data_IF_103304982373
#
_entry.id   IF_103304982373
#
_cell.length_a   1.000
_cell.length_b   1.000
_cell.length_c   1.000
_cell.angle_alpha   90.00
_cell.angle_beta   90.00
_cell.angle_gamma   90.00
#
_symmetry.space_group_name_H-M   'P 1'
#
loop_
_entity.id
_entity.type
_entity.pdbx_description
1 polymer ?
#
# COMPACT_ATOMS: atom_id res chain seq x y z
N UNK A 1 54.12 -26.28 35.56
CA UNK A 1 53.86 -24.88 35.02
C UNK A 1 52.58 -25.11 34.75
N UNK A 2 51.44 -23.99 35.37
CA UNK A 2 49.94 -24.09 34.97
C UNK A 2 49.97 -23.11 33.79
N UNK A 3 49.25 -23.63 32.84
CA UNK A 3 49.18 -23.04 31.35
C UNK A 3 48.81 -21.56 31.31
N UNK A 4 49.30 -21.12 31.22
CA UNK A 4 49.11 -19.27 30.41
C UNK A 4 47.50 -19.19 30.42
N UNK A 5 46.90 -17.81 30.98
CA UNK A 5 46.08 -17.81 30.63
C UNK A 5 45.66 -16.49 29.54
N UNK A 6 45.82 -17.05 28.37
CA UNK A 6 45.74 -16.49 26.80
C UNK A 6 44.72 -15.83 27.44
N UNK A 7 44.49 -13.77 27.23
CA UNK A 7 43.17 -12.95 27.50
C UNK A 7 42.53 -13.10 26.39
N UNK A 8 40.87 -13.69 26.81
CA UNK A 8 39.44 -13.67 26.28
C UNK A 8 40.00 -12.28 25.55
N UNK A 9 39.60 -12.62 23.76
CA UNK A 9 39.69 -10.95 23.33
C UNK A 9 38.17 -9.87 24.03
N UNK A 10 39.13 -8.72 23.77
CA UNK A 10 37.62 -8.27 24.74
C UNK A 10 36.68 -7.93 23.69
N UNK A 11 35.14 -8.04 24.08
CA UNK A 11 34.66 -8.30 23.14
C UNK A 11 34.13 -6.42 22.28
N UNK A 12 34.72 -6.33 21.42
CA UNK A 12 34.41 -5.21 20.51
C UNK A 12 32.98 -4.69 21.46
N UNK A 13 33.35 -3.43 21.77
CA UNK A 13 32.21 -2.44 22.37
C UNK A 13 30.49 -2.14 21.19
N UNK A 14 29.74 -2.43 21.60
CA UNK A 14 29.00 -2.58 20.62
C UNK A 14 28.75 -1.25 20.62
N UNK A 15 28.37 -0.11 18.81
CA UNK A 15 27.82 0.94 18.58
C UNK A 15 26.60 1.27 19.22
N UNK A 16 26.27 2.30 20.14
CA UNK A 16 25.34 2.42 20.35
C UNK A 16 23.98 3.21 19.72
N UNK A 17 23.27 2.82 18.31
CA UNK A 17 22.43 3.15 17.88
C UNK A 17 21.29 3.86 18.11
N UNK A 18 20.88 4.94 18.33
CA UNK A 18 19.30 5.64 18.52
C UNK A 18 18.46 4.91 16.64
N UNK A 19 17.22 4.93 17.13
CA UNK A 19 16.00 4.66 16.58
C UNK A 19 15.10 5.39 16.87
N UNK A 20 14.78 6.92 16.16
CA UNK A 20 13.78 7.53 16.46
C UNK A 20 12.61 7.65 15.23
N UNK A 21 12.17 6.38 14.94
CA UNK A 21 10.98 6.09 14.21
C UNK A 21 9.62 6.30 14.83
N UNK A 22 8.63 6.36 13.72
CA UNK A 22 7.25 6.46 14.23
C UNK A 22 6.83 5.13 14.23
N UNK A 23 6.32 3.72 14.93
CA UNK A 23 5.92 2.73 14.66
C UNK A 23 4.34 2.66 15.10
N UNK A 24 3.93 3.05 15.18
CA UNK A 24 2.42 3.75 15.17
C UNK A 24 1.85 3.14 13.67
N UNK A 25 2.52 3.23 12.25
CA UNK A 25 1.94 3.23 11.64
C UNK A 25 2.65 1.95 10.70
N UNK A 26 2.25 1.33 9.14
CA UNK A 26 3.37 -0.16 9.06
C UNK A 26 4.17 0.70 8.22
N UNK A 27 4.29 2.04 7.84
CA UNK A 27 5.68 2.54 6.90
C UNK A 27 6.46 2.59 8.45
N UNK A 28 6.76 3.06 9.42
CA UNK A 28 7.67 2.79 10.01
C UNK A 28 8.09 1.66 10.52
N UNK A 29 7.11 0.61 10.72
CA UNK A 29 7.38 -0.69 11.65
C UNK A 29 8.04 -1.38 10.34
N UNK A 30 7.98 -1.01 9.17
CA UNK A 30 8.93 -2.04 8.03
C UNK A 30 10.10 -1.31 7.67
N UNK A 31 10.15 -0.05 7.99
CA UNK A 31 11.34 0.47 8.21
C UNK A 31 12.44 -0.23 9.10
N UNK A 32 12.16 -0.21 10.39
CA UNK A 32 12.47 -0.89 11.88
C UNK A 32 12.65 -2.52 11.56
N UNK A 33 12.31 -3.09 10.88
CA UNK A 33 12.35 -4.21 10.09
C UNK A 33 13.02 -4.84 9.18
N UNK A 34 13.60 -3.44 8.27
CA UNK A 34 15.11 -3.42 7.83
C UNK A 34 16.16 -3.38 8.52
N UNK A 35 15.96 -2.08 9.43
CA UNK A 35 17.42 -1.79 10.36
C UNK A 35 17.20 -3.17 10.92
N UNK A 36 16.35 -4.32 11.35
CA UNK A 36 16.42 -4.71 12.66
C UNK A 36 17.61 -6.23 11.81
N UNK A 37 17.00 -6.62 10.17
CA UNK A 37 17.73 -7.09 9.44
C UNK A 37 19.08 -7.48 9.29
N UNK A 38 19.69 -5.64 9.12
CA UNK A 38 20.77 -5.08 9.35
C UNK A 38 21.80 -5.78 10.20
N UNK A 39 21.28 -5.67 11.34
CA UNK A 39 21.60 -5.80 13.13
C UNK A 39 21.98 -6.84 12.90
N UNK A 40 20.99 -7.58 12.58
CA UNK A 40 21.14 -9.43 12.51
C UNK A 40 22.18 -10.05 11.93
N UNK A 41 22.45 -9.63 10.70
CA UNK A 41 23.33 -10.32 9.72
C UNK A 41 25.11 -9.36 9.91
N UNK A 42 25.27 -8.01 10.88
CA UNK A 42 26.16 -7.56 11.16
C UNK A 42 26.74 -7.55 12.41
N UNK A 43 25.83 -8.40 13.43
CA UNK A 43 25.86 -8.07 14.69
C UNK A 43 26.63 -7.11 15.58
N UNK A 44 26.83 -5.95 15.00
CA UNK A 44 27.67 -4.45 15.25
C UNK A 44 27.28 -3.62 16.43
N UNK A 45 25.83 -3.20 16.44
CA UNK A 45 25.03 -2.09 17.31
C UNK A 45 24.22 -3.03 18.64
N UNK A 46 23.94 -1.90 19.36
CA UNK A 46 23.49 -2.15 20.48
C UNK A 46 22.19 -1.26 20.05
N UNK A 47 21.11 -1.69 20.11
CA UNK A 47 20.21 -0.29 19.53
C UNK A 47 19.12 0.13 21.01
N UNK A 48 18.65 1.64 20.77
CA UNK A 48 17.92 1.85 21.32
C UNK A 48 16.85 2.67 20.64
N UNK A 49 15.68 1.69 20.67
CA UNK A 49 14.23 1.95 20.66
C UNK A 49 13.26 2.44 21.19
N UNK A 50 12.63 3.20 21.28
CA UNK A 50 11.43 3.46 22.40
C UNK A 50 10.23 3.63 21.48
N UNK A 51 8.98 3.29 21.95
CA UNK A 51 7.69 3.55 21.44
C UNK A 51 7.86 5.45 21.13
N UNK A 52 7.99 6.01 20.06
CA UNK A 52 7.86 7.43 19.82
C UNK A 52 6.64 7.27 18.44
N UNK A 53 6.01 8.58 18.84
CA UNK A 53 5.06 8.70 17.64
C UNK A 53 5.57 10.42 17.54
N UNK A 54 5.70 10.78 15.95
CA UNK A 54 6.02 12.17 15.62
C UNK A 54 5.52 13.31 15.85
N UNK A 55 4.21 13.05 16.53
CA UNK A 55 3.26 13.76 17.21
C UNK A 55 3.72 14.35 18.91
N UNK A 56 4.84 13.52 19.31
CA UNK A 56 5.41 13.59 20.60
C UNK A 56 6.11 14.30 20.92
N UNK A 57 6.28 15.01 21.57
CA UNK A 57 7.48 15.93 22.17
C UNK A 57 9.01 15.02 21.72
N UNK A 58 9.77 16.13 21.44
CA UNK A 58 11.14 15.23 21.17
C UNK A 58 11.61 14.98 22.63
N UNK A 59 12.43 13.22 22.46
CA UNK A 59 12.27 12.74 23.32
C UNK A 59 13.48 13.18 24.29
N UNK A 60 13.44 13.52 25.70
CA UNK A 60 14.01 13.69 26.75
C UNK A 60 15.55 13.92 26.81
N UNK A 61 15.62 12.21 26.11
CA UNK A 61 16.65 11.31 25.99
C UNK A 61 17.65 11.51 25.14
N UNK A 62 17.12 12.18 23.78
CA UNK A 62 17.91 12.78 22.76
C UNK A 62 18.80 14.03 23.20
N UNK A 63 18.64 14.74 24.19
CA UNK A 63 19.44 15.70 24.70
C UNK A 63 20.51 15.57 25.07
N UNK A 64 20.83 14.28 26.02
CA UNK A 64 21.55 13.43 26.57
C UNK A 64 22.47 12.48 25.75
N UNK A 65 22.16 12.50 24.53
CA UNK A 65 22.20 10.67 23.87
C UNK A 65 24.14 11.16 23.41
N UNK A 66 24.61 9.82 23.97
CA UNK A 66 26.09 9.82 23.74
C UNK A 66 26.59 8.41 23.23
N UNK A 67 25.75 8.24 22.38
CA UNK A 67 25.63 7.01 21.44
C UNK A 67 26.42 7.28 20.11
N UNK A 68 26.44 6.45 19.34
CA UNK A 68 27.75 6.59 18.19
C UNK A 68 26.57 7.20 16.80
N UNK A 69 25.27 6.67 16.59
CA UNK A 69 24.49 7.23 15.69
C UNK A 69 23.28 7.66 15.78
N UNK A 70 22.25 8.09 14.77
CA UNK A 70 21.05 8.14 15.02
C UNK A 70 20.60 7.26 13.66
N UNK A 71 19.28 6.75 13.34
CA UNK A 71 18.41 6.69 12.36
C UNK A 71 16.85 7.19 12.59
N UNK A 72 16.74 8.41 11.92
CA UNK A 72 15.29 9.31 12.11
C UNK A 72 14.53 9.68 11.40
N UNK A 73 13.64 9.65 11.77
CA UNK A 73 11.78 10.07 10.99
C UNK A 73 12.44 11.34 11.34
N UNK A 74 12.47 12.30 10.25
CA UNK A 74 11.99 13.72 10.81
C UNK A 74 11.11 13.95 10.34
N UNK A 75 10.35 14.71 10.88
CA UNK A 75 9.17 15.46 10.59
C UNK A 75 8.56 17.25 10.13
N UNK A 76 9.31 17.24 11.38
CA UNK A 76 9.82 18.86 11.61
C UNK A 76 10.78 19.21 11.77
N UNK A 77 11.17 20.97 11.46
CA UNK A 77 12.46 21.78 11.44
C UNK A 77 12.74 21.43 13.20
N UNK A 78 12.02 21.16 14.33
CA UNK A 78 12.57 21.56 15.25
C UNK A 78 13.29 19.58 16.15
N UNK A 79 12.69 18.49 15.13
CA UNK A 79 13.26 17.73 15.68
C UNK A 79 14.29 17.76 14.90
N UNK A 80 14.61 18.13 13.83
CA UNK A 80 15.59 18.37 12.79
C UNK A 80 16.51 18.87 13.32
N UNK A 81 16.26 20.17 13.97
CA UNK A 81 17.53 20.47 14.74
C UNK A 81 17.76 20.22 16.19
N UNK A 82 16.90 19.74 16.86
CA UNK A 82 17.41 18.88 17.63
C UNK A 82 18.54 17.42 17.73
N UNK A 83 18.15 17.17 16.71
CA UNK A 83 19.19 15.69 15.68
C UNK A 83 20.60 16.14 15.29
N UNK A 84 20.60 17.76 14.82
CA UNK A 84 21.56 17.97 14.18
C UNK A 84 22.75 18.41 15.49
N UNK A 85 22.19 18.68 16.95
CA UNK A 85 22.73 19.33 17.37
C UNK A 85 23.23 18.21 18.57
N UNK A 86 22.89 17.23 18.27
CA UNK A 86 23.56 15.75 18.48
C UNK A 86 24.92 15.34 17.95
N UNK A 87 25.11 16.18 16.99
CA UNK A 87 26.84 16.06 16.12
C UNK A 87 27.05 14.81 15.64
N UNK A 88 26.22 14.28 15.54
CA UNK A 88 26.48 12.35 15.54
C UNK A 88 26.14 12.05 14.03
N UNK A 89 27.20 11.15 13.58
CA UNK A 89 26.50 10.62 11.86
C UNK A 89 25.00 10.37 12.33
N UNK A 90 23.90 10.91 11.52
CA UNK A 90 22.90 10.58 11.42
C UNK A 90 22.05 10.34 9.66
N UNK A 91 21.05 9.79 9.90
CA UNK A 91 20.45 9.37 8.73
C UNK A 91 18.90 9.51 8.83
N UNK A 92 18.30 10.12 7.70
CA UNK A 92 16.83 11.13 7.92
C UNK A 92 16.01 9.59 6.68
N UNK A 93 15.02 9.45 6.87
CA UNK A 93 14.47 8.36 6.46
C UNK A 93 12.75 9.17 6.06
N UNK A 94 12.96 9.99 5.99
CA UNK A 94 11.50 10.59 6.01
C UNK A 94 12.10 11.93 5.24
N UNK A 95 12.83 12.93 5.38
CA UNK A 95 13.17 13.77 4.51
C UNK A 95 11.59 14.99 4.73
N UNK A 96 12.58 16.25 5.74
CA UNK A 96 12.03 17.60 6.20
C UNK A 96 12.56 18.87 5.28
N UNK A 97 11.60 19.66 4.89
CA UNK A 97 12.20 20.31 3.94
C UNK A 97 13.10 21.28 4.67
N UNK A 98 14.48 21.87 4.28
CA UNK A 98 15.65 22.49 4.59
C UNK A 98 16.42 22.00 5.47
N UNK A 99 16.52 20.18 5.52
CA UNK A 99 17.20 19.54 6.41
C UNK A 99 18.54 19.36 5.52
N UNK A 100 19.45 19.04 5.37
CA UNK A 100 20.86 18.88 4.96
C UNK A 100 21.20 16.91 5.36
N UNK A 101 21.03 16.74 5.64
CA UNK A 101 20.76 15.51 6.37
C UNK A 101 21.19 14.14 4.96
N UNK A 102 22.00 13.29 5.45
CA UNK A 102 21.47 12.25 4.75
C UNK A 102 19.97 11.00 4.43
N UNK A 103 19.40 11.07 3.52
CA UNK A 103 18.40 10.85 3.39
C UNK A 103 18.08 9.56 2.62
N UNK A 104 17.50 9.02 3.16
CA UNK A 104 17.46 7.53 2.16
C UNK A 104 15.25 7.67 2.44
N UNK A 105 15.03 7.71 0.91
CA UNK A 105 13.33 7.67 0.78
C UNK A 105 12.85 6.85 0.06
N UNK A 106 11.64 6.92 -0.12
CA UNK A 106 10.23 6.48 -1.05
C UNK A 106 10.58 7.46 -2.35
N UNK A 107 10.76 6.94 -4.11
CA UNK A 107 10.58 7.57 -5.00
C UNK A 107 9.42 7.80 -4.99
N UNK A 108 9.12 8.77 -4.70
CA UNK A 108 7.27 9.22 -4.90
C UNK A 108 6.80 9.91 -6.16
N UNK A 109 8.16 9.83 -7.46
CA UNK A 109 7.68 10.02 -8.91
C UNK A 109 7.51 8.68 -9.34
N UNK A 110 7.95 7.91 -9.10
CA UNK A 110 7.62 6.29 -9.66
C UNK A 110 6.55 5.75 -9.13
N UNK A 111 5.79 6.01 -7.47
CA UNK A 111 4.96 5.85 -6.68
C UNK A 111 3.60 6.58 -7.95
N UNK A 112 3.46 7.63 -8.28
CA UNK A 112 2.89 8.45 -8.60
C UNK A 112 2.63 7.97 -10.12
N UNK A 113 3.94 7.69 -11.02
CA UNK A 113 3.30 6.95 -12.49
C UNK A 113 3.15 5.88 -12.27
N UNK A 114 3.10 5.13 -11.71
CA UNK A 114 2.43 3.34 -11.35
C UNK A 114 1.05 3.68 -11.33
N UNK A 115 0.57 4.17 -10.24
CA UNK A 115 -0.71 5.12 -10.17
C UNK A 115 -1.52 5.81 -11.48
N UNK A 116 -0.86 6.72 -11.83
CA UNK A 116 -1.29 7.22 -13.26
C UNK A 116 -1.59 6.07 -14.17
N UNK A 117 -0.62 5.35 -14.60
CA UNK A 117 -0.51 4.24 -15.42
C UNK A 117 -1.56 3.34 -14.89
N UNK A 118 -1.82 2.48 -14.26
CA UNK A 118 -2.62 1.48 -13.16
C UNK A 118 -3.92 2.06 -14.07
N UNK A 119 -4.46 3.71 -13.88
CA UNK A 119 -5.58 4.34 -13.81
C UNK A 119 -5.77 4.22 -15.48
N UNK A 120 -4.94 4.60 -15.99
CA UNK A 120 -4.51 4.92 -17.73
C UNK A 120 -5.01 3.83 -18.45
N UNK A 121 -4.40 2.48 -18.14
CA UNK A 121 -4.71 1.27 -18.73
C UNK A 121 -5.88 0.68 -18.38
N UNK A 122 -6.42 1.52 -17.05
CA UNK A 122 -8.17 1.02 -17.01
C UNK A 122 -9.05 1.81 -17.79
N UNK A 123 -8.17 2.82 -18.79
CA UNK A 123 -9.22 3.41 -19.66
C UNK A 123 -10.10 4.65 -18.48
N UNK A 124 -9.64 5.32 -17.84
CA UNK A 124 -10.03 6.30 -16.98
C UNK A 124 -9.87 7.59 -18.24
N UNK A 125 -10.45 8.62 -17.92
CA UNK A 125 -9.87 10.04 -18.51
C UNK A 125 -10.37 10.95 -17.71
N UNK A 126 -10.92 10.91 -16.65
CA UNK A 126 -11.22 11.97 -15.54
C UNK A 126 -10.06 11.87 -14.34
N UNK A 127 -9.21 12.43 -14.05
CA UNK A 127 -8.71 12.07 -13.37
C UNK A 127 -8.33 12.61 -11.70
N UNK A 128 -8.46 12.48 -10.34
CA UNK A 128 -8.35 13.36 -9.65
C UNK A 128 -6.92 12.45 -8.54
N UNK A 129 -6.74 13.67 -7.94
CA UNK A 129 -5.42 13.50 -6.70
C UNK A 129 -5.65 13.91 -5.07
N UNK A 130 -5.71 13.02 -4.43
CA UNK A 130 -6.41 13.67 -2.83
C UNK A 130 -5.81 13.22 -1.80
N UNK A 131 -4.76 14.08 -1.34
CA UNK A 131 -3.91 14.07 -0.57
C UNK A 131 -4.03 14.85 1.09
N UNK A 132 -3.24 15.24 1.74
CA UNK A 132 -2.77 16.03 2.60
C UNK A 132 -1.63 17.36 2.21
N UNK A 133 -2.15 18.17 1.88
CA UNK A 133 -1.48 19.69 1.90
C UNK A 133 -0.41 20.03 3.12
N UNK A 134 0.65 20.12 2.42
CA UNK A 134 1.73 20.61 3.57
C UNK A 134 2.55 19.05 4.03
N UNK A 135 2.27 17.80 3.88
CA UNK A 135 2.58 16.65 4.15
C UNK A 135 3.55 16.78 2.52
N UNK A 136 4.75 16.12 2.89
CA UNK A 136 5.99 16.38 1.40
C UNK A 136 5.96 15.58 0.96
N UNK A 137 5.48 13.85 1.52
CA UNK A 137 5.09 13.03 0.29
C UNK A 137 4.18 13.43 -0.30
N UNK A 138 2.69 13.54 0.22
CA UNK A 138 1.61 13.74 -0.80
C UNK A 138 2.04 14.84 -1.31
N UNK A 139 2.32 16.03 -1.12
CA UNK A 139 2.92 17.19 -2.48
C UNK A 139 3.67 16.80 -3.31
N UNK A 140 4.82 16.10 -3.17
CA UNK A 140 5.43 15.25 -4.00
C UNK A 140 4.90 14.70 -5.10
N UNK A 141 3.97 13.63 -4.30
CA UNK A 141 3.40 12.63 -4.97
C UNK A 141 1.76 13.24 -5.85
N UNK A 142 1.62 14.42 -5.37
CA UNK A 142 0.24 15.27 -6.33
C UNK A 142 0.88 15.57 -7.35
N UNK A 143 2.34 16.11 -7.54
CA UNK A 143 2.94 17.07 -8.57
C UNK A 143 3.51 16.17 -9.10
N UNK A 144 3.87 15.20 -9.28
CA UNK A 144 4.11 13.55 -10.25
C UNK A 144 3.10 13.40 -10.78
N UNK A 145 1.83 12.85 -10.21
CA UNK A 145 0.73 12.53 -11.08
C UNK A 145 0.01 13.50 -11.83
N UNK A 146 0.13 14.66 -11.23
CA UNK A 146 -0.35 15.88 -12.55
C UNK A 146 0.50 15.53 -13.52
N UNK A 147 2.28 15.68 -13.13
CA UNK A 147 3.27 15.92 -14.30
C UNK A 147 2.95 14.72 -15.52
N UNK A 148 2.87 13.79 -14.71
CA UNK A 148 2.90 12.36 -15.38
C UNK A 148 1.19 12.06 -16.74
N UNK A 149 0.16 12.34 -15.80
CA UNK A 149 -1.01 12.40 -16.56
C UNK A 149 -0.90 13.88 -18.10
N UNK A 150 -0.51 14.66 -17.27
CA UNK A 150 0.01 16.18 -18.29
C UNK A 150 0.56 15.50 -19.78
N UNK A 151 1.55 14.34 -19.46
CA UNK A 151 2.16 13.73 -20.33
C UNK A 151 1.18 12.77 -21.14
N UNK A 152 0.42 12.63 -21.04
CA UNK A 152 -1.10 11.93 -21.70
C UNK A 152 -2.20 12.83 -22.31
N UNK A 153 -1.79 13.85 -22.16
CA UNK A 153 -3.08 15.28 -22.33
C UNK A 153 -4.25 15.22 -21.38
N UNK A 154 -4.40 14.87 -20.14
CA UNK A 154 -4.76 14.93 -19.11
C UNK A 154 -4.79 15.69 -18.37
N UNK A 155 -6.01 16.19 -17.75
CA UNK A 155 -6.10 16.88 -16.17
C UNK A 155 -6.28 16.44 -15.51
N UNK A 156 -5.71 16.97 -14.27
CA UNK A 156 -5.90 15.86 -13.05
C UNK A 156 -7.05 17.29 -11.57
N UNK A 157 -7.76 16.69 -11.34
CA UNK A 157 -8.82 17.30 -10.23
C UNK A 157 -7.40 17.21 -8.80
N UNK A 158 -7.63 18.59 -8.22
CA UNK A 158 -6.69 17.97 -6.89
C UNK A 158 -8.09 18.51 -5.57
N UNK A 159 -7.79 17.72 -4.67
CA UNK A 159 -8.55 17.84 -3.42
C UNK A 159 -8.03 19.25 -2.45
N UNK A 160 -8.82 20.12 -2.22
CA UNK A 160 -8.68 21.37 -1.34
C UNK A 160 -9.04 21.37 -0.04
N UNK A 161 -8.26 21.07 0.85
CA UNK A 161 -9.24 21.07 2.44
C UNK A 161 -9.25 22.38 2.44
N UNK A 162 -10.83 22.78 3.10
CA UNK A 162 -11.13 23.99 3.99
C UNK A 162 -10.22 24.27 4.80
N UNK A 163 -10.23 25.84 4.71
CA UNK A 163 -8.55 26.55 5.25
C UNK A 163 -8.19 26.26 6.30
N UNK A 164 -8.84 26.21 7.40
CA UNK A 164 -8.60 25.72 8.69
C UNK A 164 -7.70 24.44 8.73
N UNK A 165 -7.48 23.83 7.77
CA UNK A 165 -6.63 22.54 7.57
C UNK A 165 -4.99 23.06 7.60
N UNK A 166 -5.11 24.42 7.13
CA UNK A 166 -3.58 24.63 6.70
C UNK A 166 -2.65 24.37 7.50
N UNK A 167 -3.20 25.06 8.48
CA UNK A 167 -2.22 24.78 9.78
C UNK A 167 -1.59 23.96 10.49
N UNK A 168 -2.16 22.89 10.17
CA UNK A 168 -2.34 21.69 10.73
C UNK A 168 -1.00 20.80 10.23
N UNK A 169 -0.45 19.71 10.90
CA UNK A 169 0.83 19.05 10.88
C UNK A 169 0.21 17.77 10.34
N UNK A 170 0.58 17.05 9.52
CA UNK A 170 0.44 15.89 8.48
C UNK A 170 -0.74 14.42 9.04
N UNK A 171 -0.58 14.49 10.54
CA UNK A 171 -1.36 13.99 11.30
C UNK A 171 -2.30 13.90 11.77
N UNK A 172 -2.07 15.08 12.02
CA UNK A 172 -3.76 15.85 12.75
C UNK A 172 -4.47 15.81 11.58
N UNK A 173 -4.27 16.36 10.10
CA UNK A 173 -4.76 16.15 8.65
C UNK A 173 -5.43 14.78 8.53
N UNK A 174 -4.42 13.99 8.89
CA UNK A 174 -5.32 12.36 8.62
C UNK A 174 -5.98 12.19 9.78
N UNK A 175 -5.90 12.43 11.22
CA UNK A 175 -6.87 12.37 11.96
C UNK A 175 -7.91 13.35 11.99
N UNK A 176 -8.00 14.41 11.51
CA UNK A 176 -9.21 15.48 10.94
C UNK A 176 -9.70 15.32 10.03
N UNK A 177 -9.33 14.04 8.70
CA UNK A 177 -9.53 14.01 7.60
C UNK A 177 -11.28 12.91 7.38
N UNK A 178 -11.17 12.62 9.18
CA UNK A 178 -12.78 12.36 9.56
C UNK A 178 -13.62 13.26 9.98
N UNK A 179 -13.18 14.36 10.06
CA UNK A 179 -14.28 15.69 10.02
C UNK A 179 -14.25 16.51 9.09
N UNK A 180 -13.80 16.27 7.98
CA UNK A 180 -13.81 16.66 6.65
C UNK A 180 -14.35 16.19 5.91
N UNK A 181 -14.91 14.94 6.27
CA UNK A 181 -15.76 14.16 4.97
C UNK A 181 -16.91 14.58 4.77
N UNK A 182 -17.62 15.84 5.24
CA UNK A 182 -18.84 16.50 3.98
C UNK A 182 -18.26 16.84 3.24
N UNK A 183 -17.29 17.80 3.47
CA UNK A 183 -16.57 18.46 2.17
C UNK A 183 -15.67 17.53 1.17
N UNK A 184 -15.31 16.60 1.55
CA UNK A 184 -14.56 15.27 0.51
C UNK A 184 -15.66 14.89 0.08
N UNK A 185 -16.89 14.59 0.44
CA UNK A 185 -17.97 14.29 -0.12
C UNK A 185 -18.90 14.88 -1.05
N UNK A 186 -18.55 15.78 -1.07
CA UNK A 186 -19.18 16.95 -1.71
C UNK A 186 -18.28 17.43 -2.84
N UNK A 187 -16.84 17.31 -2.60
CA UNK A 187 -15.99 17.44 -3.55
C UNK A 187 -16.06 15.77 -4.96
N UNK A 188 -15.86 14.51 -4.35
CA UNK A 188 -16.07 13.73 -4.85
C UNK A 188 -17.86 14.15 -6.06
N UNK A 189 -18.41 14.12 -5.24
CA UNK A 189 -19.85 14.03 -5.97
C UNK A 189 -19.54 15.20 -7.17
N UNK A 190 -18.91 16.64 -7.06
CA UNK A 190 -18.58 17.15 -8.26
C UNK A 190 -18.34 17.13 -9.77
N UNK A 191 -16.48 15.65 -9.49
CA UNK A 191 -16.45 15.32 -10.21
C UNK A 191 -16.84 14.74 -11.18
N UNK A 192 -16.33 14.86 -12.76
CA UNK A 192 -17.07 14.18 -13.78
C UNK A 192 -16.27 11.99 -13.47
N UNK A 193 -17.70 11.60 -13.83
CA UNK A 193 -17.58 10.24 -13.61
C UNK A 193 -17.47 9.46 -15.12
N UNK A 194 -16.91 8.50 -14.85
CA UNK A 194 -15.83 8.14 -13.79
C UNK A 194 -14.97 8.47 -13.97
N UNK A 195 -14.24 8.69 -12.66
CA UNK A 195 -13.31 9.24 -12.46
C UNK A 195 -12.13 8.16 -11.63
N UNK A 196 -10.63 8.15 -11.70
CA UNK A 196 -9.60 7.35 -11.23
C UNK A 196 -8.90 8.03 -10.14
N UNK A 197 -9.04 7.71 -8.81
CA UNK A 197 -8.20 8.64 -8.35
C UNK A 197 -7.36 8.61 -7.18
N UNK A 198 -6.36 8.82 -7.30
CA UNK A 198 -4.89 9.07 -6.62
C UNK A 198 -5.26 9.17 -5.18
N UNK A 199 -4.98 8.52 -3.81
CA UNK A 199 -4.92 9.18 -2.54
C UNK A 199 -3.23 9.10 -2.45
N UNK A 200 -3.29 9.72 -1.76
CA UNK A 200 -1.53 10.28 -1.36
C UNK A 200 -0.92 9.15 -0.53
N UNK A 201 -1.67 8.23 0.27
CA UNK A 201 -1.65 7.13 1.09
C UNK A 201 -3.28 6.35 1.20
N UNK A 202 -2.75 4.41 1.82
CA UNK A 202 -4.06 3.99 2.18
C UNK A 202 -5.16 4.62 2.94
N UNK A 203 -4.59 5.30 4.12
CA UNK A 203 -5.29 6.15 5.20
C UNK A 203 -6.10 6.73 4.28
N UNK A 204 -5.50 8.26 3.81
CA UNK A 204 -6.38 8.64 2.76
C UNK A 204 -7.11 7.64 1.49
N UNK A 205 -6.67 6.51 0.93
CA UNK A 205 -7.85 5.95 0.23
C UNK A 205 -9.04 5.82 0.89
N UNK A 206 -8.48 5.07 2.38
CA UNK A 206 -9.89 4.56 3.15
C UNK A 206 -10.99 5.77 3.35
N UNK A 207 -10.66 6.83 3.61
CA UNK A 207 -11.40 7.80 3.91
C UNK A 207 -12.64 8.50 2.53
N UNK A 208 -11.15 8.57 1.68
CA UNK A 208 -12.53 8.48 0.13
C UNK A 208 -13.31 7.45 -0.05
N UNK A 209 -13.21 6.03 0.46
CA UNK A 209 -14.23 4.91 0.07
C UNK A 209 -15.14 5.38 0.77
N UNK A 210 -15.04 5.75 2.35
CA UNK A 210 -15.90 6.07 3.62
C UNK A 210 -17.00 7.05 2.81
N UNK A 211 -16.37 7.87 1.96
CA UNK A 211 -16.93 9.59 1.67
C UNK A 211 -18.01 8.73 0.18
N UNK A 212 -17.44 8.38 -0.70
CA UNK A 212 -18.14 7.07 -1.63
C UNK A 212 -19.44 6.51 -1.08
N UNK A 213 -19.17 5.78 0.40
CA UNK A 213 -20.44 5.13 0.71
C UNK A 213 -21.35 5.72 1.66
N UNK A 214 -20.82 7.01 1.92
CA UNK A 214 -21.98 8.26 2.09
C UNK A 214 -23.01 8.58 1.37
N UNK A 215 -22.28 8.87 0.11
CA UNK A 215 -23.47 9.60 -1.02
C UNK A 215 -23.49 8.62 -1.94
N UNK A 216 -23.58 7.32 -2.20
CA UNK A 216 -24.24 6.34 -2.66
C UNK A 216 -23.05 6.07 -4.15
N UNK A 217 -22.16 6.28 -4.09
CA UNK A 217 -21.13 6.51 -5.33
C UNK A 217 -20.76 5.18 -5.11
N UNK A 218 -20.37 4.60 -6.80
CA UNK A 218 -20.05 3.56 -6.86
C UNK A 218 -18.23 3.33 -6.95
N UNK A 219 -18.10 2.27 -6.25
CA UNK A 219 -16.34 2.16 -6.44
C UNK A 219 -16.22 0.43 -6.37
N UNK A 220 -15.70 0.38 -7.60
CA UNK A 220 -14.78 0.98 -8.94
C UNK A 220 -15.40 1.41 -9.73
N UNK A 221 -16.54 1.59 -10.52
CA UNK A 221 -17.10 2.09 -11.27
C UNK A 221 -17.33 3.51 -11.65
N UNK A 222 -17.87 3.56 -10.95
CA UNK A 222 -17.98 5.39 -10.64
C UNK A 222 -16.53 6.54 -10.46
N UNK A 223 -15.55 5.55 -9.44
CA UNK A 223 -14.96 6.39 -8.57
C UNK A 223 -13.85 5.07 -8.06
N UNK A 224 -12.87 4.90 -9.22
CA UNK A 224 -11.98 4.03 -8.95
C UNK A 224 -10.58 4.49 -7.98
N UNK A 225 -9.96 3.97 -7.09
CA UNK A 225 -9.58 4.14 -5.81
C UNK A 225 -8.08 3.78 -5.94
N UNK A 226 -6.75 4.39 -6.15
CA UNK A 226 -5.42 3.92 -5.57
C UNK A 226 -4.78 4.09 -4.78
N UNK A 227 -4.77 3.74 -3.33
CA UNK A 227 -3.58 4.38 -2.23
C UNK A 227 -1.66 3.93 -2.46
N UNK A 228 -1.11 4.68 -1.84
CA UNK A 228 0.24 4.00 -1.53
C UNK A 228 0.69 3.44 -0.26
N UNK A 229 1.72 2.47 0.08
CA UNK A 229 1.94 1.71 1.44
C UNK A 229 1.67 0.67 1.20
N UNK A 230 0.72 0.07 0.46
CA UNK A 230 -0.10 -1.40 0.38
C UNK A 230 0.17 -1.95 2.58
N UNK A 231 -0.52 -0.46 2.68
CA UNK A 231 -0.54 -1.17 4.34
C UNK A 231 -2.04 -1.99 4.81
N UNK A 232 -1.33 -3.74 4.37
CA UNK A 232 -2.28 -4.55 4.29
C UNK A 232 -3.61 -4.46 5.00
N UNK A 233 -3.53 -4.03 6.28
CA UNK A 233 -4.68 -3.87 7.27
C UNK A 233 -5.78 -3.29 6.82
N UNK A 234 -5.30 -1.80 6.34
CA UNK A 234 -5.92 -0.58 5.81
C UNK A 234 -6.63 -1.30 4.51
N UNK A 235 -6.24 -1.65 3.41
CA UNK A 235 -6.27 -2.41 2.02
C UNK A 235 -7.46 -3.80 2.08
N UNK A 236 -6.93 -4.18 3.24
CA UNK A 236 -7.78 -5.48 2.79
C UNK A 236 -8.97 -5.04 3.73
N UNK A 237 -9.32 -4.45 4.88
CA UNK A 237 -10.58 -3.78 5.79
C UNK A 237 -11.82 -2.74 4.93
N UNK A 238 -10.64 -2.18 3.74
CA UNK A 238 -11.42 -1.36 3.16
C UNK A 238 -12.60 -2.02 2.61
N UNK A 239 -13.90 -1.47 1.79
CA UNK A 239 -15.06 -2.01 0.95
C UNK A 239 -15.60 -0.94 -0.07
N UNK A 240 -15.00 -1.63 -1.29
CA UNK A 240 -14.09 -2.84 -1.43
C UNK A 240 -12.86 -2.59 -1.21
N UNK A 241 -11.94 -3.85 -1.10
CA UNK A 241 -10.65 -4.03 -0.62
C UNK A 241 -9.80 -2.95 -1.97
N UNK A 242 -8.71 -1.92 -0.90
CA UNK A 242 -8.27 -0.70 -1.89
C UNK A 242 -6.61 -1.31 -2.41
N UNK A 243 -6.65 -1.06 -3.39
CA UNK A 243 -5.73 -1.54 -4.55
C UNK A 243 -4.71 -0.40 -4.02
N UNK A 244 -2.65 -0.65 -3.74
CA UNK A 244 -2.28 0.60 -3.42
C UNK A 244 -0.60 0.26 -4.19
N UNK A 245 -0.39 1.05 -4.03
CA UNK A 245 1.49 0.98 -4.56
C UNK A 245 2.04 0.56 -3.53
N UNK A 246 2.76 -0.40 -3.64
CA UNK A 246 3.68 -1.26 -2.38
C UNK A 246 4.73 -0.65 -2.70
N UNK A 247 5.27 -0.40 -1.04
CA UNK A 247 6.66 0.45 -1.29
C UNK A 247 7.89 -0.31 -0.37
N UNK A 248 8.76 0.13 -0.93
CA UNK A 248 10.20 -0.82 -0.40
C UNK A 248 10.21 0.10 0.94
N UNK A 249 9.64 -0.28 1.87
CA UNK A 249 10.34 0.56 2.87
C UNK A 249 10.97 -0.49 4.26
N UNK A 250 11.07 -2.06 3.60
CA UNK A 250 12.06 -2.71 4.51
C UNK A 250 13.25 -3.00 3.99
N UNK A 251 13.57 -2.13 2.45
CA UNK A 251 14.86 -1.88 1.81
C UNK A 251 15.72 -0.69 2.53
N UNK A 252 14.58 0.28 2.59
CA UNK A 252 14.69 2.30 2.99
C UNK A 252 15.21 1.81 4.46
N UNK A 253 14.78 0.83 5.23
CA UNK A 253 15.43 0.73 6.56
C UNK A 253 16.89 -0.24 6.64
N UNK A 254 17.17 -1.00 5.93
CA UNK A 254 18.65 -1.84 5.39
C UNK A 254 19.33 -0.72 5.04
N UNK A 255 18.85 0.15 4.12
CA UNK A 255 20.14 1.28 3.24
C UNK A 255 20.26 2.10 4.14
N UNK A 256 19.38 2.69 5.07
CA UNK A 256 19.50 4.05 6.04
C UNK A 256 20.46 2.91 6.83
N UNK A 257 20.48 2.15 7.77
CA UNK A 257 21.44 1.10 8.43
C UNK A 257 22.77 0.85 7.82
N UNK A 258 22.73 0.65 6.80
CA UNK A 258 23.69 0.48 5.95
C UNK A 258 24.76 1.59 5.95
N UNK A 259 24.11 2.91 5.07
CA UNK A 259 24.27 3.79 4.94
C UNK A 259 25.32 4.43 6.59
N UNK A 260 24.22 4.34 7.75
CA UNK A 260 24.94 4.86 8.97
C UNK A 260 26.38 4.17 9.47
N UNK A 261 26.43 2.68 8.89
CA UNK A 261 27.57 1.86 9.39
C UNK A 261 28.74 2.39 8.47
N UNK A 262 28.63 2.81 7.85
CA UNK A 262 29.53 3.30 6.50
C UNK A 262 30.12 4.85 6.87
N UNK A 263 28.97 5.66 7.45
CA UNK A 263 29.39 7.06 8.29
C UNK A 263 29.88 6.93 9.45
N UNK A 264 30.00 6.03 10.06
CA UNK A 264 30.48 5.18 11.70
C UNK A 264 31.70 4.93 11.23
N UNK A 265 32.16 4.40 10.04
CA UNK A 265 33.48 3.61 9.73
C UNK A 265 34.11 5.13 9.17
N UNK A 266 33.70 5.67 9.30
CA UNK A 266 34.76 7.34 8.68
C UNK A 266 34.06 7.52 7.03
N UNK A 267 32.85 6.88 6.13
CA UNK A 267 32.68 7.20 5.04
C UNK A 267 31.93 8.19 5.05
N UNK A 268 32.19 8.83 4.09
CA UNK A 268 31.52 10.05 3.33
C UNK A 268 29.59 10.35 2.61
N UNK A 269 28.71 10.65 3.41
CA UNK A 269 27.22 10.58 3.03
C UNK A 269 27.60 10.71 1.74
N UNK A 270 26.43 10.70 1.00
CA UNK A 270 25.98 10.91 -0.83
C UNK A 270 25.56 12.13 -0.46
N UNK A 271 25.64 12.84 -1.61
CA UNK A 271 25.91 14.28 -2.07
C UNK A 271 23.92 13.98 -2.14
N UNK A 272 23.54 12.86 -2.62
CA UNK A 272 22.03 13.46 -3.37
C UNK A 272 21.26 12.51 -2.09
N UNK A 273 20.12 12.67 -1.99
CA UNK A 273 18.62 11.63 -1.61
C UNK A 273 18.90 10.26 -2.12
N UNK A 274 19.09 9.06 -1.30
CA UNK A 274 19.37 7.85 -1.93
C UNK A 274 17.41 7.45 -1.84
N UNK A 275 17.05 7.02 -3.28
CA UNK A 275 16.03 7.22 -3.58
C UNK A 275 15.14 5.56 -3.59
N UNK A 276 14.26 4.92 -3.24
CA UNK A 276 14.14 3.43 -3.21
C UNK A 276 12.91 3.43 -3.94
N UNK A 277 12.92 2.79 -5.01
CA UNK A 277 11.81 2.47 -5.97
C UNK A 277 10.62 1.59 -5.25
N UNK A 278 9.61 1.95 -5.96
CA UNK A 278 8.23 0.93 -5.31
C UNK A 278 8.60 -0.75 -5.63
N UNK A 279 7.81 -1.48 -4.81
CA UNK A 279 7.67 -2.34 -5.72
C UNK A 279 6.79 -3.13 -6.78
N UNK A 280 5.65 -2.26 -6.81
CA UNK A 280 4.92 -2.37 -7.72
C UNK A 280 2.86 -2.30 -7.38
N UNK A 281 2.72 -2.40 -8.11
CA UNK A 281 0.59 -2.09 -7.65
C UNK A 281 0.44 -3.69 -6.99
N UNK A 282 -0.03 -3.47 -5.83
CA UNK A 282 -1.33 -4.78 -5.52
C UNK A 282 -2.53 -4.39 -5.78
N UNK A 283 -2.95 -4.73 -7.09
CA UNK A 283 -4.16 -4.71 -7.48
C UNK A 283 -5.46 -5.42 -6.54
N UNK A 284 -6.65 -4.40 -6.17
CA UNK A 284 -7.50 -5.30 -5.31
C UNK A 284 -8.57 -4.69 -6.15
N UNK A 285 -10.23 -4.90 -5.63
CA UNK A 285 -11.45 -4.37 -6.28
C UNK A 285 -11.34 -2.99 -6.50
N UNK A 286 -11.19 -2.45 -5.52
CA UNK A 286 -11.41 -0.94 -5.79
C UNK A 286 -10.79 0.49 -6.84
N UNK A 287 -9.93 -0.78 -7.72
CA UNK A 287 -9.44 -0.58 -9.07
C UNK A 287 -9.64 -1.39 -10.07
N UNK A 288 -10.87 -2.84 -9.80
CA UNK A 288 -10.45 -3.84 -10.70
C UNK A 288 -12.08 -3.35 -11.46
N UNK A 289 -11.87 -2.69 -12.64
CA UNK A 289 -13.11 -2.30 -13.48
C UNK A 289 -12.17 -1.55 -14.75
N UNK A 290 -12.77 -1.61 -15.78
CA UNK A 290 -12.60 -0.93 -16.43
C UNK A 290 -13.82 0.60 -16.96
N UNK A 291 -12.95 1.83 -16.61
CA UNK A 291 -13.97 2.97 -16.77
C UNK A 291 -14.95 2.81 -17.87
N UNK A 292 -16.30 3.11 -17.05
CA UNK A 292 -17.74 2.44 -17.53
C UNK A 292 -18.23 4.31 -17.37
N UNK A 293 -18.72 4.75 -18.17
CA UNK A 293 -19.65 5.97 -18.87
C UNK A 293 -21.23 5.50 -18.81
N UNK A 294 -21.15 3.74 -18.92
CA UNK A 294 -23.12 3.14 -18.88
C UNK A 294 -23.53 2.82 -17.06
N UNK A 295 -23.90 4.40 -16.66
CA UNK A 295 -24.30 3.90 -15.12
C UNK A 295 -24.84 2.42 -14.73
N UNK A 296 -26.49 2.24 -15.97
CA UNK A 296 -26.54 0.84 -15.51
C UNK A 296 -26.43 -0.23 -15.71
N UNK A 297 -24.79 -0.24 -16.71
CA UNK A 297 -24.21 -1.74 -16.91
C UNK A 297 -23.36 -1.47 -15.29
N UNK A 298 -22.74 -0.34 -15.17
CA UNK A 298 -21.88 -0.42 -13.80
C UNK A 298 -22.80 -0.95 -12.78
N UNK A 299 -23.70 -0.46 -12.82
CA UNK A 299 -24.97 -0.83 -11.61
C UNK A 299 -25.36 -3.12 -11.71
N UNK A 300 -24.91 -3.18 -12.82
CA UNK A 300 -25.17 -4.37 -12.78
C UNK A 300 -24.33 -5.15 -12.56
N UNK A 301 -22.58 -4.93 -12.95
CA UNK A 301 -21.09 -5.25 -13.08
C UNK A 301 -21.47 -5.36 -11.18
N UNK A 302 -21.27 -3.88 -10.65
CA UNK A 302 -21.60 -4.30 -9.38
C UNK A 302 -22.33 -5.30 -8.09
N UNK A 303 -23.23 -5.69 -9.06
CA UNK A 303 -24.68 -6.53 -8.55
C UNK A 303 -23.57 -7.54 -8.55
N UNK A 304 -23.81 -7.81 -9.98
CA UNK A 304 -22.32 -9.68 -10.47
C UNK A 304 -20.97 -9.57 -9.17
N UNK A 305 -20.59 -8.67 -8.84
CA UNK A 305 -19.26 -9.16 -8.01
C UNK A 305 -20.00 -9.22 -6.48
N UNK A 306 -21.17 -8.56 -5.64
CA UNK A 306 -21.57 -8.51 -4.98
C UNK A 306 -21.92 -9.73 -4.55
N UNK A 307 -22.45 -10.69 -5.40
CA UNK A 307 -23.27 -11.74 -5.42
C UNK A 307 -22.59 -12.90 -6.38
N UNK A 308 -21.48 -12.64 -6.90
CA UNK A 308 -20.88 -13.74 -7.84
C UNK A 308 -20.69 -15.09 -6.67
N UNK A 309 -20.76 -15.02 -5.53
CA UNK A 309 -20.80 -15.89 -4.93
C UNK A 309 -21.74 -16.64 -4.51
N UNK A 310 -23.19 -16.42 -4.72
CA UNK A 310 -24.27 -16.51 -4.47
C UNK A 310 -24.95 -17.38 -5.86
N UNK A 311 -26.11 -17.81 -5.73
CA UNK A 311 -26.34 -18.73 -7.01
C UNK A 311 -27.34 -17.61 -7.67
N UNK A 312 -26.49 -16.97 -8.43
CA UNK A 312 -26.79 -15.53 -9.39
C UNK A 312 -27.05 -16.02 -10.86
N UNK A 313 -27.86 -15.40 -11.32
CA UNK A 313 -28.14 -16.25 -12.98
C UNK A 313 -27.67 -14.52 -13.81
N UNK A 314 -27.63 -14.31 -14.92
CA UNK A 314 -27.41 -13.18 -15.81
C UNK A 314 -28.50 -12.33 -15.75
N UNK A 315 -29.85 -12.95 -15.69
CA UNK A 315 -31.37 -12.28 -15.68
C UNK A 315 -31.41 -11.48 -14.61
N UNK A 316 -30.84 -12.12 -13.21
CA UNK A 316 -30.46 -11.49 -11.83
C UNK A 316 -29.92 -10.38 -11.92
N UNK A 317 -28.82 -10.35 -12.62
CA UNK A 317 -28.15 -9.38 -12.83
C UNK A 317 -28.65 -8.16 -13.77
N UNK A 318 -29.03 -8.78 -15.10
CA UNK A 318 -29.64 -7.84 -15.66
C UNK A 318 -30.85 -6.74 -15.54
N UNK A 319 -31.32 -7.23 -14.26
CA UNK A 319 -32.55 -7.13 -13.46
C UNK A 319 -32.26 -5.99 -12.54
N UNK A 320 -30.99 -6.10 -11.93
CA UNK A 320 -30.24 -5.21 -10.81
C UNK A 320 -29.86 -3.93 -11.66
N UNK A 321 -29.66 -4.39 -12.75
CA UNK A 321 -29.03 -3.40 -13.81
C UNK A 321 -30.00 -2.54 -14.62
N UNK A 322 -31.50 -2.96 -14.06
CA UNK A 322 -32.50 -2.09 -14.78
C UNK A 322 -32.59 -1.94 -16.22
N UNK A 323 -32.12 -3.29 -17.06
CA UNK A 323 -32.02 -4.13 -18.38
C UNK A 323 -32.83 -5.13 -19.01
N UNK A 324 -32.93 -5.18 -20.12
CA UNK A 324 -33.16 -6.48 -20.52
C UNK A 324 -31.89 -7.18 -20.51
N UNK A 325 -31.48 -8.80 -20.39
CA UNK A 325 -30.92 -9.72 -20.80
C UNK A 325 -30.07 -9.31 -21.64
N UNK A 326 -30.46 -9.51 -22.87
CA UNK A 326 -30.04 -9.07 -24.41
C UNK A 326 -29.03 -7.83 -24.33
N UNK A 327 -29.73 -6.51 -23.76
CA UNK A 327 -29.02 -5.12 -23.25
C UNK A 327 -27.94 -5.50 -22.83
N UNK A 328 -28.05 -5.86 -21.41
CA UNK A 328 -26.79 -6.41 -20.91
C UNK A 328 -25.77 -7.34 -21.24
N UNK A 329 -26.19 -8.19 -21.85
CA UNK A 329 -25.07 -9.12 -22.35
C UNK A 329 -24.08 -8.71 -23.50
N UNK A 330 -24.87 -7.51 -24.38
CA UNK A 330 -24.59 -6.40 -25.37
C UNK A 330 -23.61 -5.95 -24.99
N UNK A 331 -24.28 -5.02 -23.95
CA UNK A 331 -23.05 -3.85 -23.74
C UNK A 331 -22.04 -4.16 -23.02
N UNK A 332 -22.19 -5.18 -22.30
CA UNK A 332 -21.31 -6.36 -21.06
C UNK A 332 -20.16 -6.81 -21.91
N UNK A 333 -20.47 -7.55 -23.49
CA UNK A 333 -19.59 -7.95 -23.90
C UNK A 333 -18.65 -7.00 -24.84
N UNK A 334 -19.18 -5.62 -25.10
CA UNK A 334 -18.71 -4.46 -26.14
C UNK A 334 -17.66 -4.04 -24.94
N UNK A 335 -18.19 -3.57 -23.29
CA UNK A 335 -17.25 -3.27 -22.94
C UNK A 335 -15.69 -3.87 -22.35
N UNK A 336 -15.68 -5.66 -21.87
CA UNK A 336 -15.33 -6.21 -21.24
C UNK A 336 -14.42 -7.50 -22.68
N UNK A 337 -15.55 -7.67 -23.74
CA UNK A 337 -14.75 -8.30 -24.63
C UNK A 337 -14.89 -10.13 -24.50
N UNK A 338 -15.79 -9.82 -23.44
CA UNK A 338 -15.97 -11.23 -22.76
C UNK A 338 -17.86 -11.49 -21.84
N UNK A 339 -18.75 -12.50 -21.90
CA UNK A 339 -19.64 -12.82 -21.16
C UNK A 339 -19.95 -12.53 -20.47
N UNK A 340 -20.85 -12.30 -19.58
CA UNK A 340 -20.74 -11.78 -17.97
C UNK A 340 -21.15 -13.35 -17.40
N UNK A 341 -21.38 -14.78 -18.08
CA UNK A 341 -21.19 -15.44 -17.39
C UNK A 341 -19.86 -16.27 -17.48
N UNK A 342 -18.60 -16.04 -18.13
CA UNK A 342 -17.30 -16.15 -18.30
C UNK A 342 -16.93 -15.56 -17.17
N UNK A 343 -16.96 -13.90 -16.57
CA UNK A 343 -16.65 -13.36 -15.43
C UNK A 343 -17.15 -13.62 -14.59
N UNK A 344 -18.32 -14.37 -14.35
CA UNK A 344 -19.04 -14.63 -13.01
C UNK A 344 -17.79 -15.75 -12.58
N UNK A 345 -17.26 -16.69 -13.61
CA UNK A 345 -16.70 -18.14 -13.58
C UNK A 345 -15.48 -17.80 -13.24
N UNK A 346 -14.95 -16.76 -13.66
CA UNK A 346 -13.61 -16.18 -13.03
C UNK A 346 -13.14 -15.68 -12.10
N UNK A 347 -14.33 -15.05 -11.62
CA UNK A 347 -14.21 -14.05 -9.97
C UNK A 347 -14.26 -15.87 -9.34
N UNK A 348 -15.08 -16.70 -9.37
CA UNK A 348 -15.61 -17.90 -8.79
C UNK A 348 -14.15 -18.97 -8.50
N UNK A 349 -13.41 -19.28 -9.66
CA UNK A 349 -12.11 -19.62 -9.51
C UNK A 349 -11.38 -18.74 -9.17
N UNK A 350 -11.25 -17.78 -9.17
CA UNK A 350 -10.05 -16.48 -8.38
C UNK A 350 -10.08 -16.70 -6.70
N UNK A 351 -11.36 -16.84 -6.46
CA UNK A 351 -11.29 -16.91 -4.62
C UNK A 351 -11.55 -18.98 -4.90
N UNK A 352 -11.83 -19.57 -5.32
CA UNK A 352 -11.21 -20.97 -5.29
C UNK A 352 -10.08 -21.43 -5.01
N UNK A 353 -9.06 -20.46 -5.96
CA UNK A 353 -7.49 -20.56 -5.61
C UNK A 353 -7.61 -19.89 -4.40
N UNK A 354 -8.07 -18.94 -4.06
CA UNK A 354 -7.12 -18.56 -2.31
C UNK A 354 -7.62 -19.19 -1.57
N UNK A 355 -8.86 -19.98 -1.53
CA UNK A 355 -9.14 -21.10 -0.05
C UNK A 355 -8.53 -22.17 -0.33
N UNK A 356 -8.13 -22.37 -1.84
CA UNK A 356 -7.05 -23.93 -1.45
C UNK A 356 -6.10 -23.83 -1.28
N UNK A 357 -5.35 -22.73 -1.05
CA UNK A 357 -3.95 -21.88 -0.44
C UNK A 357 -4.24 -21.88 1.11
N UNK A 358 -5.24 -21.26 1.40
CA UNK A 358 -5.11 -20.98 2.94
C UNK A 358 -6.33 -21.79 3.84
N UNK A 359 -6.79 -22.91 3.07
CA UNK A 359 -7.33 -23.52 3.95
C UNK A 359 -7.24 -25.29 3.74
N UNK A 360 -7.56 -25.93 4.61
CA UNK A 360 -7.75 -27.71 4.21
C UNK A 360 -9.17 -28.23 3.75
N UNK A 361 -9.99 -27.27 3.76
CA UNK A 361 -11.59 -27.29 2.98
C UNK A 361 -11.45 -27.96 2.21
N UNK A 362 -12.31 -29.08 1.91
CA UNK A 362 -13.00 -30.24 1.02
C UNK A 362 -13.04 -29.42 -0.95
N UNK A 363 -13.16 -29.79 -1.54
CA UNK A 363 -13.70 -29.48 -2.60
C UNK A 363 -15.40 -29.01 -3.12
N UNK A 364 -15.92 -29.90 -1.96
CA UNK A 364 -17.25 -29.56 -1.60
C UNK A 364 -17.45 -28.49 -1.01
N UNK A 365 -16.43 -28.22 0.11
CA UNK A 365 -16.76 -27.29 1.04
C UNK A 365 -16.42 -25.89 -0.16
N UNK A 366 -15.59 -25.97 -0.76
CA UNK A 366 -14.86 -24.98 -1.49
C UNK A 366 -15.81 -24.39 -2.43
N UNK A 367 -16.14 -25.23 -3.38
CA UNK A 367 -17.70 -25.09 -4.52
C UNK A 367 -18.36 -24.50 -4.03
N UNK A 368 -19.22 -24.64 -2.88
CA UNK A 368 -20.02 -24.34 -1.73
C UNK A 368 -20.05 -22.93 -1.35
N UNK A 369 -19.20 -22.19 -0.65
CA UNK A 369 -18.26 -20.88 -0.79
C UNK A 369 -17.63 -20.30 -1.73
N UNK A 370 -17.93 -20.74 -3.21
CA UNK A 370 -17.74 -19.98 -4.29
C UNK A 370 -18.73 -19.82 -5.17
N UNK A 371 -19.64 -20.19 -5.02
CA UNK A 371 -20.94 -20.38 -5.71
C UNK A 371 -20.85 -21.54 -6.75
N UNK A 372 -19.86 -22.34 -7.10
CA UNK A 372 -19.89 -23.53 -7.87
C UNK A 372 -20.98 -24.71 -7.38
N UNK A 373 -21.48 -25.00 -8.20
CA UNK A 373 -22.94 -25.67 -8.29
C UNK A 373 -22.41 -27.07 -7.41
N UNK A 374 -21.30 -27.63 -7.83
CA UNK A 374 -20.72 -29.08 -6.98
C UNK A 374 -19.20 -28.88 -7.30
N UNK A 375 -18.90 -29.78 -6.31
CA UNK A 375 -17.19 -29.94 -6.44
C UNK A 375 -16.73 -30.91 -7.89
N UNK A 376 -17.46 -31.46 -8.62
CA UNK A 376 -16.86 -31.62 -9.27
C UNK A 376 -16.83 -30.83 -10.22
N UNK A 377 -18.13 -29.92 -10.45
CA UNK A 377 -18.22 -29.09 -11.43
C UNK A 377 -16.96 -28.31 -11.32
N UNK A 378 -16.48 -27.76 -10.15
CA UNK A 378 -15.34 -27.17 -9.78
C UNK A 378 -14.20 -27.90 -10.10
N UNK A 379 -14.12 -28.62 -9.98
CA UNK A 379 -12.60 -29.85 -10.22
C UNK A 379 -12.21 -29.13 -12.05
N UNK A 380 -13.36 -30.34 -12.67
CA UNK A 380 -13.41 -30.04 -13.91
C UNK A 380 -12.86 -28.44 -14.69
N UNK A 381 -13.64 -27.83 -14.06
CA UNK A 381 -13.31 -26.39 -14.69
C UNK A 381 -12.38 -25.92 -14.08
N UNK A 382 -11.64 -26.13 -12.57
CA UNK A 382 -10.51 -25.62 -12.28
C UNK A 382 -9.08 -26.23 -13.35
N UNK A 383 -9.20 -27.45 -14.01
CA UNK A 383 -8.65 -28.21 -14.32
C UNK A 383 -8.08 -27.33 -15.58
N UNK A 384 -9.85 -27.26 -16.42
CA UNK A 384 -9.38 -26.91 -18.24
C UNK A 384 -9.02 -25.13 -18.01
N UNK A 385 -9.16 -24.32 -16.48
CA UNK A 385 -8.29 -23.32 -16.70
C UNK A 385 -7.10 -23.01 -16.42
N UNK A 386 -6.59 -24.34 -15.46
CA UNK A 386 -5.28 -23.84 -14.61
C UNK A 386 -4.43 -24.93 -15.50
N UNK A 387 -5.08 -25.87 -16.05
CA UNK A 387 -3.88 -26.82 -16.42
C UNK A 387 -3.53 -28.47 -15.30
N UNK A 388 -3.47 -27.75 -14.00
CA UNK A 388 -3.53 -28.97 -12.81
C UNK A 388 -4.73 -28.88 -12.26
N UNK A 389 -4.92 -30.22 -11.56
CA UNK A 389 -5.84 -30.24 -10.49
C UNK A 389 -5.92 -29.44 -9.19
N UNK A 390 -7.12 -28.95 -8.58
CA UNK A 390 -6.97 -28.08 -7.56
C UNK A 390 -5.88 -29.23 -6.08
N UNK A 391 -6.05 -30.81 -6.36
CA UNK A 391 -5.14 -30.70 -5.16
C UNK A 391 -3.69 -30.68 -5.56
N UNK A 392 -3.26 -30.71 -6.40
CA UNK A 392 -1.85 -30.36 -7.13
C UNK A 392 -1.66 -29.40 -6.58
N UNK A 393 -2.69 -28.15 -7.41
CA UNK A 393 -2.59 -26.60 -6.64
C UNK A 393 -2.49 -26.71 -5.22
N UNK A 394 -3.21 -27.24 -4.59
CA UNK A 394 -2.75 -26.82 -3.01
C UNK A 394 -1.30 -27.39 -2.42
N UNK A 395 -0.99 -28.75 -3.25
CA UNK A 395 0.26 -29.20 -2.96
C UNK A 395 1.28 -28.28 -3.16
N UNK A 396 1.32 -27.55 -4.43
CA UNK A 396 2.57 -26.62 -4.71
C UNK A 396 2.41 -25.39 -4.07
N UNK A 397 1.55 -24.81 -3.69
CA UNK A 397 1.21 -23.74 -3.17
C UNK A 397 1.94 -23.82 -1.25
N UNK A 398 1.26 -24.76 -1.00
CA UNK A 398 1.55 -25.29 0.51
C UNK A 398 3.63 -25.68 0.75
N UNK A 399 3.94 -25.95 -0.95
CA UNK A 399 5.26 -26.22 -0.59
C UNK A 399 6.10 -25.20 -0.74
N UNK A 400 5.96 -23.86 -1.58
CA UNK A 400 6.29 -22.38 -1.92
C UNK A 400 6.27 -22.01 -0.36
N UNK A 401 4.85 -22.07 0.44
CA UNK A 401 5.25 -21.57 1.95
C UNK A 401 6.03 -22.29 2.35
N UNK A 402 6.17 -23.33 2.69
CA UNK A 402 7.45 -24.28 3.56
C UNK A 402 8.92 -23.51 3.30
N UNK A 403 8.59 -23.32 2.14
CA UNK A 403 10.33 -23.13 1.36
C UNK A 403 10.48 -21.46 2.02
N UNK A 404 9.33 -20.58 2.15
CA UNK A 404 9.26 -19.47 2.71
C UNK A 404 9.49 -19.70 3.99
N UNK A 405 8.79 -20.32 4.72
CA UNK A 405 8.58 -19.94 5.89
C UNK A 405 10.56 -21.12 6.70
N UNK A 406 10.97 -22.34 5.93
CA UNK A 406 12.17 -22.92 6.03
C UNK A 406 13.20 -22.08 5.45
N UNK A 407 13.03 -21.14 5.19
CA UNK A 407 14.48 -20.46 4.80
C UNK A 407 15.06 -19.26 5.97
N UNK A 408 14.15 -18.98 7.21
CA UNK A 408 14.10 -18.69 8.29
C UNK A 408 14.77 -19.36 9.49
N UNK A 409 14.85 -21.15 9.01
CA UNK A 409 15.19 -21.37 10.53
C UNK A 409 16.32 -22.36 9.93
N UNK A 410 17.30 -21.93 8.80
CA UNK A 410 18.75 -22.57 8.67
C UNK A 410 19.65 -21.68 8.26
N UNK A 411 19.78 -20.97 9.53
CA UNK A 411 20.92 -19.81 9.14
C UNK A 411 21.55 -19.41 10.74
#
# INVERSE_FOLDING_TARGET
>A
MPPKNDPIPSAKRRRQVALLIDFSRWYGRRILLGVAKFVREHHNWSVQCEEWRWTDPVPAWIKNWKGSGVIAWLETPELAEAIRKLNVPTVDVRGVSGCELPLINTENRLVSNFAAEHLIQRGFRNYAFCGFVGANYSDARSKWFQEHLTKFGFDCAIYQPPEISRNLQSIELEKRGLLFQEHLAFWLKSLPKPVGIMACNDIRGQQIMNACRRMDLLVPEEVAIIGADNDELFCELSDPPLSSVALDTLRIGYEAATLLERMLNGGKPPKQPVLIPPLGIVARRSTDVFAMSDRQLATGVRFLREHVFDAITVNDIARAAAMSRRAFEKRFFTQFGHAPKAEVLRLRLTRAKELLQDTDWTLAQIADRTGFKHGEYLHAYFTQKTGITPGKFRKNAKFDSKERSGGQQAT
#
